data_IF_220507327268
#
_entry.id   IF_220507327268
#
_cell.length_a   1.000
_cell.length_b   1.000
_cell.length_c   1.000
_cell.angle_alpha   90.00
_cell.angle_beta   90.00
_cell.angle_gamma   90.00
#
_symmetry.space_group_name_H-M   'P 1'
#
loop_
_entity.id
_entity.type
_entity.pdbx_description
1 polymer ?
#
# COMPACT_ATOMS: atom_id res chain seq x y z
N UNK A 1 -2.71 17.16 -21.97
CA UNK A 1 -2.20 17.44 -20.29
C UNK A 1 -2.94 15.80 -19.64
N UNK A 2 -3.75 15.70 -19.73
CA UNK A 2 -4.18 14.58 -19.00
C UNK A 2 -4.19 13.32 -18.84
N UNK A 3 -3.97 12.87 -20.57
CA UNK A 3 -3.18 11.54 -20.23
C UNK A 3 -1.60 11.49 -20.12
N UNK A 4 -1.39 12.66 -20.00
CA UNK A 4 0.45 12.86 -19.61
C UNK A 4 0.58 12.27 -18.10
N UNK A 5 -0.60 13.08 -17.61
CA UNK A 5 -0.69 13.74 -16.13
C UNK A 5 -1.52 11.76 -15.39
N UNK A 6 -2.22 11.19 -16.23
CA UNK A 6 -2.84 9.86 -15.45
C UNK A 6 -1.54 8.99 -15.85
N UNK A 7 -0.51 8.50 -16.76
CA UNK A 7 0.73 7.95 -17.20
C UNK A 7 1.52 8.25 -15.93
N UNK A 8 1.87 9.38 -15.80
CA UNK A 8 2.54 10.13 -14.78
C UNK A 8 2.61 9.57 -13.18
N UNK A 9 1.56 9.89 -12.64
CA UNK A 9 0.67 9.21 -11.82
C UNK A 9 0.55 7.46 -11.57
N UNK A 10 0.48 6.79 -12.52
CA UNK A 10 0.83 5.43 -12.33
C UNK A 10 1.92 4.80 -12.26
N UNK A 11 3.20 5.63 -12.82
CA UNK A 11 4.68 5.13 -13.12
C UNK A 11 5.00 5.39 -11.18
N UNK A 12 4.32 6.27 -10.57
CA UNK A 12 4.23 6.46 -9.22
C UNK A 12 3.97 5.61 -8.14
N UNK A 13 2.73 5.16 -8.41
CA UNK A 13 2.14 4.18 -7.83
C UNK A 13 3.11 2.72 -7.77
N UNK A 14 3.39 2.26 -9.18
CA UNK A 14 4.42 1.40 -9.76
C UNK A 14 5.75 1.06 -8.64
N UNK A 15 6.14 2.35 -8.94
CA UNK A 15 7.32 2.99 -7.87
C UNK A 15 7.14 2.65 -6.61
N UNK A 16 6.26 2.97 -6.08
CA UNK A 16 6.25 3.04 -4.07
C UNK A 16 5.87 1.82 -3.84
N UNK A 17 4.70 0.82 -4.80
CA UNK A 17 4.93 -0.54 -4.88
C UNK A 17 6.13 -0.93 -4.39
N UNK A 18 6.40 -1.13 -5.42
CA UNK A 18 8.14 -2.11 -5.53
C UNK A 18 8.62 -1.37 -4.76
N UNK A 19 8.90 -0.36 -3.76
CA UNK A 19 9.94 0.16 -2.81
C UNK A 19 9.17 -0.04 -1.57
N UNK A 20 7.93 -0.05 -1.47
CA UNK A 20 7.03 -1.18 -0.35
C UNK A 20 7.42 -2.49 -0.18
N UNK A 21 7.72 -3.32 -1.45
CA UNK A 21 7.85 -4.60 -1.10
C UNK A 21 9.48 -4.91 -0.84
N UNK A 22 10.18 -4.15 -1.61
CA UNK A 22 11.60 -3.55 -1.24
C UNK A 22 11.85 -3.89 0.50
N UNK A 23 11.09 -3.07 1.23
CA UNK A 23 11.12 -2.85 2.50
C UNK A 23 10.79 -3.72 3.71
N UNK A 24 9.02 -4.64 2.70
CA UNK A 24 8.83 -5.61 2.79
C UNK A 24 9.47 -6.89 3.91
N UNK A 25 10.47 -7.23 1.90
CA UNK A 25 11.15 -8.25 2.16
C UNK A 25 12.74 -8.16 2.77
N UNK A 26 12.84 -6.85 3.48
CA UNK A 26 14.28 -6.86 4.26
C UNK A 26 14.19 -7.70 5.32
N UNK A 27 15.53 -7.99 5.84
CA UNK A 27 15.72 -9.10 6.82
C UNK A 27 14.89 -8.06 8.20
N UNK A 28 15.14 -7.45 8.57
CA UNK A 28 15.11 -6.70 9.66
C UNK A 28 13.75 -5.93 9.96
N UNK A 29 12.77 -6.16 8.57
CA UNK A 29 11.02 -6.12 8.98
C UNK A 29 10.45 -7.08 8.88
N UNK A 30 10.77 -8.36 7.81
CA UNK A 30 10.47 -9.67 7.35
C UNK A 30 10.38 -10.20 8.98
N UNK A 31 11.65 -9.93 9.21
CA UNK A 31 11.53 -11.04 10.66
C UNK A 31 11.11 -10.32 12.31
N UNK A 32 10.61 -9.42 11.75
CA UNK A 32 9.71 -8.26 12.90
C UNK A 32 8.55 -8.66 12.96
N UNK A 33 8.11 -9.20 11.30
CA UNK A 33 7.11 -9.55 10.75
C UNK A 33 6.46 -10.78 11.12
N UNK A 34 7.44 -11.87 11.29
CA UNK A 34 7.03 -12.67 11.74
C UNK A 34 7.52 -13.31 13.44
N UNK A 35 8.51 -12.61 13.77
CA UNK A 35 8.26 -12.40 15.14
C UNK A 35 6.77 -12.33 15.70
N UNK A 36 6.48 -10.64 15.27
CA UNK A 36 5.26 -10.17 15.59
C UNK A 36 3.83 -11.15 15.65
N UNK A 37 4.04 -12.08 14.68
CA UNK A 37 2.56 -12.43 13.82
C UNK A 37 2.58 -14.09 13.54
N UNK A 38 3.55 -14.45 13.62
CA UNK A 38 3.79 -15.74 13.12
C UNK A 38 3.84 -16.73 14.36
N UNK A 39 2.87 -17.65 14.66
CA UNK A 39 2.95 -18.26 16.27
C UNK A 39 3.89 -19.39 16.00
N UNK A 40 4.47 -19.89 15.32
CA UNK A 40 5.70 -20.96 15.02
C UNK A 40 7.02 -20.30 15.39
N UNK A 41 6.90 -18.75 15.61
CA UNK A 41 7.82 -18.12 15.12
C UNK A 41 8.33 -17.62 17.30
N UNK A 42 6.50 -17.91 17.88
CA UNK A 42 6.89 -17.54 19.43
C UNK A 42 7.76 -18.01 20.37
N UNK A 43 8.86 -18.72 20.19
CA UNK A 43 10.08 -19.38 20.64
C UNK A 43 11.36 -19.00 20.60
N UNK A 44 11.12 -18.08 19.50
CA UNK A 44 12.71 -17.82 18.67
C UNK A 44 13.09 -16.37 18.72
N UNK A 45 14.37 -16.08 18.76
CA UNK A 45 14.46 -14.76 19.19
C UNK A 45 14.44 -13.92 17.63
N UNK A 46 14.01 -12.47 17.65
CA UNK A 46 14.45 -11.43 16.72
C UNK A 46 15.49 -11.69 16.24
N UNK A 47 16.60 -12.06 16.56
CA UNK A 47 17.70 -11.65 15.90
C UNK A 47 18.51 -13.11 15.31
N UNK A 48 17.97 -14.12 15.72
CA UNK A 48 17.54 -15.45 15.19
C UNK A 48 17.32 -15.32 13.92
N UNK A 49 15.83 -14.96 13.91
CA UNK A 49 14.92 -14.80 12.60
C UNK A 49 15.56 -14.07 11.85
N UNK A 50 15.82 -13.02 12.21
CA UNK A 50 16.20 -11.99 10.78
C UNK A 50 18.63 -12.90 10.60
N UNK A 51 18.86 -13.47 11.13
CA UNK A 51 20.28 -14.65 10.82
C UNK A 51 19.74 -15.32 9.85
N UNK A 52 18.39 -16.26 10.42
CA UNK A 52 17.66 -17.29 9.61
C UNK A 52 17.89 -16.67 8.31
N UNK A 53 16.58 -15.67 8.09
CA UNK A 53 16.57 -15.00 6.87
C UNK A 53 18.05 -14.00 6.04
N UNK A 54 19.17 -14.13 6.98
CA UNK A 54 20.26 -13.04 6.20
C UNK A 54 20.86 -14.93 5.35
N UNK A 55 20.68 -15.57 5.75
CA UNK A 55 20.91 -16.67 4.89
C UNK A 55 22.19 -18.30 5.99
N UNK A 56 21.65 -18.29 6.90
CA UNK A 56 21.95 -19.54 7.63
C UNK A 56 21.74 -20.90 6.28
N UNK A 57 22.55 -22.19 6.92
CA UNK A 57 22.00 -23.40 5.89
C UNK A 57 22.07 -23.85 6.58
N UNK A 58 21.27 -25.04 6.89
CA UNK A 58 21.18 -26.15 7.69
C UNK A 58 22.08 -27.30 7.21
N UNK A 59 22.43 -28.18 8.17
CA UNK A 59 23.96 -28.85 7.82
C UNK A 59 23.44 -29.63 6.60
N UNK A 60 22.22 -30.30 5.98
CA UNK A 60 22.09 -30.55 4.92
C UNK A 60 21.90 -29.89 3.68
N UNK A 61 22.58 -28.91 3.57
CA UNK A 61 22.87 -28.04 2.54
C UNK A 61 21.32 -27.30 1.89
N UNK A 62 20.33 -27.28 2.46
CA UNK A 62 19.19 -26.71 2.48
C UNK A 62 18.89 -25.32 3.11
N UNK A 63 18.81 -24.26 2.71
CA UNK A 63 18.45 -23.10 3.08
C UNK A 63 17.85 -22.65 4.09
N UNK A 64 17.99 -22.68 5.39
CA UNK A 64 16.78 -22.18 6.50
C UNK A 64 15.62 -20.72 6.15
N UNK A 65 16.18 -20.08 5.26
CA UNK A 65 15.15 -19.28 4.82
C UNK A 65 15.08 -19.33 2.95
N UNK A 66 13.95 -19.34 2.20
CA UNK A 66 14.04 -19.17 0.67
C UNK A 66 13.33 -17.74 0.42
N UNK A 67 13.54 -17.54 -0.52
CA UNK A 67 12.79 -15.92 -0.88
C UNK A 67 12.61 -17.64 -2.59
N UNK A 68 10.89 -17.45 -2.87
CA UNK A 68 10.70 -18.02 -3.84
C UNK A 68 10.01 -17.16 -5.12
N UNK A 69 9.77 -17.52 -5.92
CA UNK A 69 9.39 -16.59 -7.01
C UNK A 69 8.18 -16.50 -6.93
N UNK A 70 7.90 -15.33 -6.88
CA UNK A 70 6.91 -14.52 -6.87
C UNK A 70 5.19 -14.76 -7.56
N UNK A 71 5.69 -15.46 -8.83
CA UNK A 71 4.79 -16.27 -9.29
C UNK A 71 4.49 -17.54 -9.29
N UNK A 72 3.27 -18.02 -8.99
CA UNK A 72 2.87 -19.17 -9.28
C UNK A 72 2.12 -19.61 -10.65
N UNK A 73 2.56 -20.35 -11.02
CA UNK A 73 1.93 -20.44 -12.67
C UNK A 73 1.27 -21.92 -12.51
N UNK A 74 0.12 -22.42 -12.02
CA UNK A 74 -0.63 -23.55 -12.05
C UNK A 74 -1.32 -24.39 -13.31
N UNK A 75 -1.02 -24.96 -13.96
CA UNK A 75 -1.43 -25.89 -15.12
C UNK A 75 -3.11 -25.54 -14.94
N UNK A 76 -3.84 -24.86 -15.71
CA UNK A 76 -5.27 -25.03 -15.73
C UNK A 76 -5.97 -24.26 -15.00
N UNK A 77 -5.31 -23.64 -13.62
CA UNK A 77 -5.16 -23.11 -12.44
C UNK A 77 -5.42 -21.11 -12.96
N UNK A 78 -4.31 -21.25 -14.19
CA UNK A 78 -3.58 -19.49 -14.39
C UNK A 78 -2.69 -19.40 -13.41
N UNK A 79 -2.11 -17.81 -13.68
CA UNK A 79 -0.80 -17.50 -12.95
C UNK A 79 -1.53 -16.41 -11.65
N UNK A 80 -0.94 -16.55 -10.60
CA UNK A 80 -1.04 -15.59 -9.24
C UNK A 80 0.03 -14.92 -9.28
N UNK A 81 0.65 -13.48 -8.62
CA UNK A 81 1.43 -12.91 -8.61
C UNK A 81 1.46 -12.40 -6.94
N UNK A 82 2.51 -12.10 -6.21
CA UNK A 82 2.34 -12.52 -4.99
C UNK A 82 3.42 -10.77 -4.69
N UNK A 83 3.26 -10.33 -3.52
CA UNK A 83 4.32 -8.95 -3.36
C UNK A 83 5.50 -9.76 -2.91
N UNK A 84 5.31 -10.89 -1.80
CA UNK A 84 6.96 -11.37 -0.79
C UNK A 84 6.57 -12.72 -0.61
N UNK A 85 6.67 -13.52 -1.58
CA UNK A 85 6.64 -15.00 -1.48
C UNK A 85 8.24 -15.80 -1.17
N UNK A 86 8.06 -15.97 0.23
CA UNK A 86 8.91 -16.97 0.68
C UNK A 86 8.55 -18.24 1.87
N UNK A 87 9.72 -18.72 1.83
CA UNK A 87 9.46 -19.99 3.25
C UNK A 87 10.60 -20.29 4.14
N UNK A 88 10.56 -20.56 5.27
CA UNK A 88 11.81 -20.36 6.43
C UNK A 88 11.31 -21.39 7.40
N UNK A 89 12.38 -22.20 8.03
CA UNK A 89 12.65 -23.23 8.55
C UNK A 89 12.89 -22.72 10.23
N UNK A 90 12.16 -22.55 10.92
CA UNK A 90 11.96 -21.87 12.51
C UNK A 90 12.41 -23.60 13.56
N UNK A 91 13.35 -23.22 14.09
CA UNK A 91 13.56 -23.54 15.48
C UNK A 91 12.58 -23.86 16.46
N UNK A 92 12.05 -25.22 16.74
CA UNK A 92 11.44 -25.41 18.08
C UNK A 92 12.04 -25.60 19.67
N UNK A 93 11.10 -25.62 20.68
CA UNK A 93 12.01 -25.84 21.97
C UNK A 93 12.51 -26.95 21.75
N UNK A 94 11.77 -28.11 21.69
CA UNK A 94 11.85 -29.36 21.22
C UNK A 94 13.09 -29.86 20.56
N UNK A 95 13.79 -29.03 19.79
CA UNK A 95 14.73 -29.33 18.98
C UNK A 95 14.34 -29.46 17.30
N UNK A 96 12.82 -30.02 17.20
CA UNK A 96 12.75 -29.93 16.21
C UNK A 96 12.36 -28.81 14.57
N UNK A 97 12.48 -28.33 13.92
CA UNK A 97 12.39 -27.19 13.02
C UNK A 97 11.09 -27.57 12.03
N UNK A 98 10.53 -26.56 12.52
CA UNK A 98 8.98 -26.10 11.61
C UNK A 98 9.39 -25.07 9.88
N UNK A 99 9.24 -25.78 9.11
CA UNK A 99 8.71 -25.17 7.87
C UNK A 99 7.48 -24.53 8.02
N UNK A 100 7.81 -23.13 7.27
CA UNK A 100 6.40 -22.36 6.82
C UNK A 100 6.76 -21.93 5.50
N UNK A 101 5.42 -21.40 5.19
CA UNK A 101 5.81 -20.24 3.78
C UNK A 101 4.77 -19.46 4.29
N UNK A 102 5.19 -18.64 3.48
CA UNK A 102 4.35 -17.28 4.09
C UNK A 102 4.67 -16.09 2.88
N UNK A 103 3.32 -15.30 2.79
CA UNK A 103 3.48 -14.33 1.44
C UNK A 103 3.05 -12.72 2.26
N UNK A 104 3.97 -12.06 2.07
CA UNK A 104 3.79 -10.82 2.58
C UNK A 104 3.31 -9.55 1.39
N UNK A 105 1.88 -9.16 1.53
CA UNK A 105 0.73 -8.21 0.92
C UNK A 105 0.86 -7.08 1.31
N UNK A 106 1.06 -6.11 0.21
CA UNK A 106 0.79 -4.27 0.80
C UNK A 106 -0.72 -3.99 -0.54
N UNK A 107 -1.30 -3.77 0.68
CA UNK A 107 -3.01 -3.33 0.47
C UNK A 107 -3.18 -1.88 0.38
N UNK A 108 -2.53 -1.11 -0.57
CA UNK A 108 -2.85 0.96 -0.34
C UNK A 108 -5.10 0.41 -0.16
N UNK A 109 -5.41 -0.24 -1.13
CA UNK A 109 -6.93 0.29 -1.32
C UNK A 109 -7.43 -0.98 -0.58
N UNK A 110 -8.14 -0.79 0.70
CA UNK A 110 -9.10 -1.68 1.59
C UNK A 110 -10.21 -2.59 1.05
N UNK A 111 -10.69 -1.38 -0.11
CA UNK A 111 -11.59 -2.28 -0.99
C UNK A 111 -11.38 -2.41 -2.67
N UNK A 112 -10.56 -2.81 -2.98
CA UNK A 112 -10.39 -2.62 -4.73
C UNK A 112 -11.94 -3.07 -5.37
N UNK A 113 -12.60 -3.46 -5.18
CA UNK A 113 -13.81 -4.05 -5.82
C UNK A 113 -14.29 -5.62 -5.32
N UNK A 114 -13.46 -6.16 -4.51
CA UNK A 114 -13.56 -7.35 -3.74
C UNK A 114 -13.33 -7.63 -2.35
N UNK A 115 -13.49 -8.56 -1.56
CA UNK A 115 -13.11 -8.72 -0.60
C UNK A 115 -11.73 -9.25 -0.11
N UNK A 116 -10.58 -8.71 0.59
CA UNK A 116 -9.48 -9.07 0.83
C UNK A 116 -9.10 -10.19 1.05
N UNK A 117 -10.15 -10.69 2.57
CA UNK A 117 -10.17 -12.33 2.77
C UNK A 117 -10.42 -13.34 1.75
N UNK A 118 -11.18 -13.08 0.43
CA UNK A 118 -11.70 -13.76 0.02
C UNK A 118 -10.41 -14.29 -0.96
N UNK A 119 -9.43 -12.89 -1.63
CA UNK A 119 -8.37 -13.36 -2.66
C UNK A 119 -7.78 -14.01 -1.53
N UNK A 120 -7.05 -13.77 -0.36
CA UNK A 120 -6.19 -14.31 0.73
C UNK A 120 -6.37 -15.73 0.40
N UNK A 121 -7.51 -16.44 0.61
CA UNK A 121 -8.22 -17.86 0.22
C UNK A 121 -7.81 -18.27 -0.45
N UNK A 122 -7.89 -17.62 -2.06
CA UNK A 122 -7.17 -18.66 -3.36
C UNK A 122 -5.60 -18.36 -2.95
N UNK A 123 -4.80 -16.88 -2.51
CA UNK A 123 -3.38 -17.22 -2.05
C UNK A 123 -3.24 -18.21 -1.70
N UNK A 124 -3.31 -18.57 -0.30
CA UNK A 124 -3.36 -19.80 0.57
C UNK A 124 -3.27 -21.25 -0.07
N UNK A 125 -4.53 -21.29 -1.13
CA UNK A 125 -4.97 -21.99 -1.38
C UNK A 125 -3.90 -22.62 -2.91
N UNK A 126 -2.95 -21.46 -3.24
CA UNK A 126 -2.49 -21.32 -4.58
C UNK A 126 -1.04 -21.94 -3.84
N UNK A 127 -0.75 -21.00 -2.41
CA UNK A 127 0.69 -21.64 -2.39
C UNK A 127 0.81 -23.02 -0.80
N UNK A 128 -1.01 -23.49 -0.83
CA UNK A 128 -0.47 -24.71 -0.32
C UNK A 128 -0.30 -26.17 -1.47
N UNK A 129 -1.11 -25.62 -2.49
CA UNK A 129 -0.90 -26.52 -4.04
C UNK A 129 0.54 -26.41 -4.52
N UNK A 130 1.46 -25.47 -4.26
CA UNK A 130 2.20 -25.39 -4.91
C UNK A 130 3.52 -26.32 -4.05
N UNK A 131 3.09 -26.88 -3.06
CA UNK A 131 3.82 -27.47 -2.29
C UNK A 131 4.19 -28.71 -2.75
N UNK A 132 2.90 -29.34 -3.57
CA UNK A 132 2.66 -30.61 -4.19
C UNK A 132 3.94 -30.94 -5.29
N UNK A 133 4.38 -32.62 -4.82
CA UNK A 133 6.05 -33.01 -5.63
C UNK A 133 6.79 -32.36 -4.69
N UNK A 134 7.16 -31.48 -3.88
CA UNK A 134 8.04 -30.57 -2.73
C UNK A 134 8.14 -31.08 -1.59
N UNK A 135 6.81 -30.82 -0.65
CA UNK A 135 6.53 -31.00 0.73
C UNK A 135 5.94 -31.98 0.82
N UNK A 136 4.92 -32.61 -0.11
CA UNK A 136 4.35 -33.24 0.13
C UNK A 136 3.87 -33.99 -0.98
N UNK A 137 2.95 -35.13 -1.13
CA UNK A 137 2.70 -35.84 -2.73
C UNK A 137 1.03 -36.36 -2.26
N UNK A 138 0.74 -37.30 -2.83
CA UNK A 138 -0.27 -37.89 -3.12
C UNK A 138 -0.15 -39.78 -1.83
N UNK A 139 0.73 -39.63 -1.64
CA UNK A 139 1.33 -40.87 -0.85
C UNK A 139 1.11 -40.51 0.90
N UNK A 140 1.94 -39.05 0.75
CA UNK A 140 2.32 -38.37 2.05
C UNK A 140 1.58 -37.32 2.74
N UNK A 141 0.05 -36.82 2.43
CA UNK A 141 0.10 -35.48 2.76
C UNK A 141 -0.08 -34.73 3.87
N UNK A 142 0.79 -35.28 4.89
CA UNK A 142 1.27 -34.94 6.61
C UNK A 142 2.41 -34.57 6.05
N UNK A 143 3.13 -34.14 5.04
CA UNK A 143 4.48 -33.55 4.63
C UNK A 143 3.63 -31.72 4.32
N UNK A 144 2.29 -31.89 4.18
CA UNK A 144 2.42 -30.05 3.95
C UNK A 144 2.50 -29.48 4.87
N UNK A 145 3.31 -28.25 4.41
CA UNK A 145 3.50 -27.16 5.65
C UNK A 145 2.61 -25.62 5.54
N UNK A 146 2.24 -25.46 6.47
CA UNK A 146 1.41 -24.48 6.94
C UNK A 146 1.81 -23.04 6.14
N UNK A 147 0.75 -22.26 5.66
CA UNK A 147 0.97 -21.19 4.56
C UNK A 147 0.19 -19.90 5.45
N UNK A 148 0.94 -19.01 5.26
CA UNK A 148 0.21 -17.59 5.86
C UNK A 148 0.37 -17.06 4.63
N UNK A 149 -0.93 -15.87 4.97
CA UNK A 149 -0.71 -14.78 4.08
C UNK A 149 -1.21 -13.56 4.78
N UNK A 150 0.05 -12.67 4.51
CA UNK A 150 -0.39 -11.44 5.86
C UNK A 150 -0.71 -10.12 4.74
N UNK A 151 -1.52 -9.69 5.02
CA UNK A 151 -1.81 -7.93 4.68
C UNK A 151 -1.41 -6.90 5.24
N UNK A 152 -0.67 -6.41 5.03
CA UNK A 152 -0.35 -4.63 5.43
C UNK A 152 -1.53 -3.76 4.78
N UNK A 153 -1.90 -3.29 5.33
CA UNK A 153 -2.54 -2.12 5.07
C UNK A 153 -2.53 -0.65 5.88
N UNK A 154 -1.41 0.01 5.36
CA UNK A 154 -0.89 0.86 5.37
C UNK A 154 -1.78 2.23 5.29
N UNK A 155 -2.77 2.43 4.85
CA UNK A 155 -3.73 3.67 4.43
C UNK A 155 -4.50 2.98 4.82
N UNK A 156 -5.27 2.39 5.74
CA UNK A 156 -6.35 2.15 6.45
C UNK A 156 -7.15 3.16 7.23
N UNK A 157 -8.46 3.20 7.13
CA UNK A 157 -9.09 4.16 7.94
C UNK A 157 -8.99 4.20 9.15
N UNK A 158 -8.53 5.42 10.03
CA UNK A 158 -8.52 5.70 10.97
C UNK A 158 -9.09 5.32 12.31
N UNK A 159 -10.45 4.39 12.44
CA UNK A 159 -10.87 3.66 13.36
C UNK A 159 -10.66 2.27 13.54
N UNK A 160 -9.93 2.00 12.23
CA UNK A 160 -8.39 0.29 12.07
C UNK A 160 -7.66 0.75 12.73
N UNK A 161 -6.89 1.98 12.74
CA UNK A 161 -5.56 2.01 13.10
C UNK A 161 -5.36 1.40 13.95
N UNK A 162 -4.07 0.05 13.78
CA UNK A 162 -3.56 -0.59 15.05
C UNK A 162 -4.50 -2.14 14.87
N UNK A 163 -5.09 -2.20 14.47
CA UNK A 163 -5.96 -3.55 14.14
C UNK A 163 -5.15 -4.78 13.70
N UNK A 164 -5.57 -6.03 13.90
CA UNK A 164 -4.77 -6.92 13.66
C UNK A 164 -5.73 -8.27 14.09
N UNK A 165 -6.00 -8.44 12.62
CA UNK A 165 -7.00 -9.89 12.84
C UNK A 165 -6.54 -11.46 12.44
N UNK A 166 -6.63 -12.20 12.55
CA UNK A 166 -6.20 -13.51 11.94
C UNK A 166 -7.42 -14.04 12.36
N UNK A 167 -7.31 -15.02 10.94
CA UNK A 167 -8.02 -15.59 10.39
C UNK A 167 -7.93 -17.19 10.30
N UNK A 168 -8.49 -18.10 10.63
CA UNK A 168 -7.81 -19.50 10.69
C UNK A 168 -8.66 -20.78 10.96
N UNK A 169 -8.53 -21.56 10.55
CA UNK A 169 -9.29 -23.14 10.61
C UNK A 169 -9.11 -23.35 12.34
N UNK A 170 -10.44 -23.58 13.12
CA UNK A 170 -10.57 -24.40 14.10
C UNK A 170 -11.72 -25.37 13.91
N UNK A 171 -10.88 -25.87 14.69
CA UNK A 171 -11.82 -27.10 15.42
C UNK A 171 -12.91 -27.06 16.25
N UNK A 172 -14.22 -27.34 15.26
CA UNK A 172 -15.24 -27.43 16.29
C UNK A 172 -15.94 -28.83 16.19
N UNK A 173 -15.86 -28.87 17.95
CA UNK A 173 -16.62 -30.57 18.24
C UNK A 173 -18.03 -30.81 18.18
N UNK A 174 -18.71 -31.17 17.03
CA UNK A 174 -19.92 -31.22 17.04
C UNK A 174 -20.90 -32.27 17.80
N UNK A 175 -19.65 -33.54 17.90
CA UNK A 175 -20.24 -34.28 18.86
C UNK A 175 -19.09 -34.94 19.57
N UNK A 176 -18.69 -35.77 20.78
CA UNK A 176 -17.80 -36.33 21.32
C UNK A 176 -16.90 -35.17 21.53
N UNK A 177 -15.52 -35.98 21.39
CA UNK A 177 -14.20 -35.55 21.90
C UNK A 177 -12.84 -35.92 20.64
N UNK A 178 -12.48 -34.66 20.46
CA UNK A 178 -11.50 -34.54 18.92
C UNK A 178 -10.36 -35.95 19.64
N UNK A 179 -9.94 -36.37 17.93
CA UNK A 179 -8.90 -37.76 18.09
C UNK A 179 -8.00 -37.17 17.27
N UNK A 180 -8.35 -36.19 17.08
CA UNK A 180 -7.32 -35.38 15.65
C UNK A 180 -6.20 -34.45 15.81
N UNK A 181 -5.02 -34.19 15.54
CA UNK A 181 -4.14 -33.60 16.02
C UNK A 181 -3.71 -32.24 15.21
N UNK A 182 -3.45 -31.16 15.98
CA UNK A 182 -3.62 -29.87 15.36
C UNK A 182 -3.09 -29.53 14.38
N UNK A 183 -1.86 -29.98 13.74
CA UNK A 183 -1.19 -29.70 12.48
C UNK A 183 -1.82 -30.79 11.62
N UNK A 184 -3.00 -31.66 11.65
CA UNK A 184 -3.51 -32.29 10.98
C UNK A 184 -4.55 -31.24 10.12
N UNK A 185 -5.51 -30.54 10.44
CA UNK A 185 -5.75 -29.35 10.13
C UNK A 185 -5.40 -27.61 10.47
N UNK A 186 -4.14 -27.38 11.25
CA UNK A 186 -3.76 -25.91 11.14
C UNK A 186 -3.11 -25.99 9.75
N UNK A 187 -3.50 -25.91 9.12
CA UNK A 187 -2.36 -25.46 7.49
C UNK A 187 -2.33 -24.72 7.08
N UNK A 188 -3.24 -23.10 7.27
CA UNK A 188 -3.53 -22.24 7.02
C UNK A 188 -3.59 -21.23 7.69
N UNK A 189 -3.43 -20.07 7.57
CA UNK A 189 -3.68 -18.51 8.31
C UNK A 189 -3.65 -17.08 7.50
N UNK A 190 -4.79 -16.36 7.39
CA UNK A 190 -4.24 -15.28 6.89
C UNK A 190 -4.66 -14.44 8.36
N UNK A 191 -3.46 -13.22 7.94
CA UNK A 191 -3.01 -12.01 9.01
C UNK A 191 -3.49 -10.58 8.41
N UNK A 192 -4.33 -9.96 8.77
CA UNK A 192 -5.11 -8.52 8.60
C UNK A 192 -4.12 -7.46 8.92
N UNK A 193 -3.43 -6.28 9.11
CA UNK A 193 -3.00 -5.66 9.83
C UNK A 193 -3.28 -4.23 9.10
N UNK A 194 -3.93 -3.36 9.73
CA UNK A 194 -4.70 -2.35 9.40
C UNK A 194 -3.65 -0.74 10.31
N UNK A 195 -2.98 -0.13 9.50
CA UNK A 195 -2.13 0.73 9.75
C UNK A 195 -2.69 1.89 9.03
N UNK A 196 -2.75 3.18 9.78
CA UNK A 196 -3.24 4.75 9.26
C UNK A 196 -1.91 5.36 8.82
N UNK A 197 -1.75 6.02 7.91
CA UNK A 197 -0.25 6.71 7.45
C UNK A 197 -0.73 8.07 7.98
N UNK A 198 -1.62 8.22 8.98
CA UNK A 198 -1.58 9.17 9.66
C UNK A 198 -1.42 9.54 11.43
N UNK A 199 -1.51 8.33 11.87
CA UNK A 199 -1.05 7.67 12.88
C UNK A 199 -0.12 8.70 13.98
N UNK A 200 0.00 9.36 14.54
CA UNK A 200 0.52 9.94 15.54
C UNK A 200 1.12 8.88 16.29
N UNK A 201 2.52 8.76 15.77
CA UNK A 201 3.91 8.12 16.34
C UNK A 201 4.17 8.38 17.95
N UNK A 202 3.94 9.28 18.79
CA UNK A 202 3.81 9.21 20.32
C UNK A 202 2.74 8.14 21.21
N UNK A 203 1.61 7.93 20.06
CA UNK A 203 0.20 7.21 20.97
C UNK A 203 0.98 6.09 20.52
N UNK A 204 2.09 5.12 21.04
CA UNK A 204 2.19 4.02 20.68
C UNK A 204 1.27 2.80 20.42
N UNK A 205 1.40 1.76 19.66
CA UNK A 205 0.75 0.61 19.56
C UNK A 205 0.69 0.00 21.01
N UNK A 206 -0.40 -0.96 21.40
CA UNK A 206 0.02 -1.98 22.53
C UNK A 206 0.54 -2.97 21.91
N UNK A 207 1.10 -3.70 22.27
CA UNK A 207 1.98 -4.94 22.97
C UNK A 207 2.57 -4.87 21.02
N UNK A 208 3.01 -4.16 20.41
CA UNK A 208 3.15 -4.47 18.77
C UNK A 208 3.79 -3.40 18.03
N UNK A 209 4.05 -2.19 19.10
CA UNK A 209 4.48 -0.85 18.72
C UNK A 209 5.97 -0.93 17.67
N UNK A 210 6.68 -1.80 17.98
CA UNK A 210 7.69 -2.54 18.04
C UNK A 210 7.97 -2.85 16.49
N UNK A 211 7.16 -2.95 15.67
CA UNK A 211 7.24 -3.48 14.40
C UNK A 211 6.14 -2.22 13.87
N UNK A 212 4.78 -2.31 14.04
CA UNK A 212 3.67 -0.95 13.95
C UNK A 212 4.11 -0.46 13.35
N UNK A 213 4.76 0.91 13.98
CA UNK A 213 5.55 2.29 14.67
C UNK A 213 6.28 2.08 13.18
N UNK A 214 7.26 1.66 13.00
CA UNK A 214 8.38 0.79 11.93
C UNK A 214 7.52 0.80 10.25
N UNK A 215 6.76 0.01 10.51
CA UNK A 215 5.61 -0.46 9.13
C UNK A 215 4.91 0.65 9.06
N UNK A 216 4.20 1.80 9.67
CA UNK A 216 3.22 3.24 9.33
C UNK A 216 4.75 3.96 8.67
N UNK A 217 5.81 4.14 9.24
CA UNK A 217 6.72 5.35 8.82
C UNK A 217 7.81 5.06 7.79
N UNK A 218 8.10 3.67 7.75
CA UNK A 218 8.71 3.60 6.47
C UNK A 218 8.32 2.84 5.24
N UNK A 219 6.96 2.64 4.87
CA UNK A 219 6.05 2.57 4.11
C UNK A 219 5.57 3.78 3.37
N UNK A 220 5.56 5.13 4.11
CA UNK A 220 4.81 6.45 4.20
C UNK A 220 5.93 6.97 3.60
N UNK A 221 5.37 7.48 2.35
CA UNK A 221 6.13 8.43 1.77
C UNK A 221 6.62 9.75 1.74
N UNK A 222 6.16 10.32 2.90
CA UNK A 222 5.33 11.37 3.35
C UNK A 222 5.88 11.91 4.63
N UNK A 223 6.91 11.20 5.07
CA UNK A 223 7.86 11.34 6.23
C UNK A 223 9.09 11.78 5.74
N UNK A 224 9.76 12.20 6.12
CA UNK A 224 10.85 13.00 6.12
C UNK A 224 12.42 12.12 6.54
N UNK A 225 13.55 11.95 6.04
CA UNK A 225 14.25 10.91 6.58
C UNK A 225 14.89 11.07 8.04
N UNK A 226 15.01 11.89 8.13
CA UNK A 226 15.19 12.37 9.69
C UNK A 226 14.32 11.61 11.00
N UNK A 227 13.02 11.67 10.25
CA UNK A 227 11.52 10.81 11.38
C UNK A 227 12.27 9.55 11.35
N UNK A 228 12.68 9.01 10.01
CA UNK A 228 12.65 7.69 9.74
C UNK A 228 14.11 7.30 10.56
N UNK A 229 14.80 7.65 10.27
CA UNK A 229 16.30 7.51 10.92
C UNK A 229 16.40 7.41 12.56
N UNK A 230 15.33 8.21 13.33
CA UNK A 230 15.04 8.46 14.62
C UNK A 230 14.43 7.03 15.15
N UNK A 231 12.95 6.71 14.13
CA UNK A 231 12.21 4.97 14.18
C UNK A 231 13.78 4.42 14.00
N UNK A 232 14.66 4.28 13.27
CA UNK A 232 15.16 3.34 12.81
C UNK A 232 16.44 3.38 14.71
N UNK A 233 16.49 3.88 14.59
CA UNK A 233 17.32 4.50 16.01
C UNK A 233 16.70 4.00 17.22
N UNK A 234 15.18 4.15 17.63
CA UNK A 234 14.35 4.29 18.53
C UNK A 234 14.19 2.55 18.32
N UNK A 235 13.92 1.48 17.30
CA UNK A 235 13.45 0.47 17.38
C UNK A 235 14.85 -0.66 17.12
N UNK A 236 16.13 -0.05 16.85
CA UNK A 236 17.34 -0.97 16.70
C UNK A 236 17.09 -1.49 15.31
N UNK A 237 16.94 -0.77 14.34
CA UNK A 237 17.24 -0.56 12.59
C UNK A 237 18.53 -0.48 12.62
N UNK A 238 19.01 -1.77 11.86
CA UNK A 238 21.06 -1.15 11.17
C UNK A 238 21.06 -1.12 9.87
N UNK A 239 20.65 -2.10 9.07
CA UNK A 239 21.10 -2.00 7.89
C UNK A 239 19.76 -1.66 6.51
N UNK A 240 18.69 -1.16 7.03
CA UNK A 240 17.52 -0.87 6.05
C UNK A 240 17.70 0.73 5.70
N UNK A 241 18.13 1.55 5.94
CA UNK A 241 18.78 2.92 5.64
C UNK A 241 18.55 3.22 4.21
N UNK A 242 19.28 2.21 3.67
CA UNK A 242 19.34 2.49 1.99
C UNK A 242 18.05 2.43 1.41
N UNK A 243 16.75 1.25 2.12
CA UNK A 243 15.88 1.26 0.93
C UNK A 243 14.38 2.28 2.02
N UNK A 244 15.03 2.84 3.08
CA UNK A 244 13.98 3.81 3.72
C UNK A 244 14.42 4.88 3.17
N UNK A 245 15.35 5.87 2.70
CA UNK A 245 16.29 6.52 1.74
C UNK A 245 15.55 6.69 0.41
N UNK A 246 15.70 5.40 -0.15
CA UNK A 246 14.59 5.69 -1.59
C UNK A 246 13.53 5.46 -1.45
N UNK A 247 12.40 5.46 -0.39
CA UNK A 247 11.61 6.04 0.03
C UNK A 247 10.71 7.28 -0.22
N UNK A 248 11.89 8.15 0.86
CA UNK A 248 11.71 9.42 1.15
C UNK A 248 12.38 9.97 -0.41
N UNK A 249 13.48 9.85 -1.09
CA UNK A 249 13.54 10.78 -2.24
C UNK A 249 12.57 10.17 -3.08
N UNK A 250 11.98 9.41 -3.16
CA UNK A 250 10.88 9.00 -4.46
C UNK A 250 9.38 10.16 -4.00
N UNK A 251 9.02 10.21 -2.37
CA UNK A 251 8.68 11.06 -2.31
C UNK A 251 8.77 12.41 -2.37
N UNK A 252 9.95 12.73 -2.32
CA UNK A 252 10.76 14.22 -2.56
C UNK A 252 10.10 14.39 -3.84
N UNK A 253 10.36 13.56 -4.73
CA UNK A 253 10.49 13.74 -5.96
C UNK A 253 8.40 14.60 -6.39
N UNK A 254 7.77 13.53 -5.85
CA UNK A 254 6.55 13.34 -6.54
C UNK A 254 6.44 14.49 -5.66
N UNK A 255 6.19 15.09 -4.41
CA UNK A 255 5.94 15.93 -3.86
C UNK A 255 6.42 17.74 -4.67
N UNK A 256 7.48 17.59 -5.37
CA UNK A 256 8.24 18.32 -6.23
C UNK A 256 7.25 18.61 -7.37
N UNK A 257 6.89 17.87 -8.10
CA UNK A 257 6.47 17.50 -9.03
C UNK A 257 5.22 17.76 -9.25
N UNK A 258 4.43 17.36 -7.92
CA UNK A 258 3.31 17.93 -7.55
C UNK A 258 2.72 19.59 -7.28
N UNK A 259 4.29 19.95 -7.00
CA UNK A 259 4.10 21.47 -6.61
C UNK A 259 4.23 22.01 -8.06
N UNK A 260 5.34 21.88 -9.13
CA UNK A 260 5.92 22.64 -9.78
C UNK A 260 4.02 22.67 -11.28
N UNK A 261 3.67 21.24 -11.18
CA UNK A 261 2.12 21.19 -11.53
C UNK A 261 1.16 22.16 -11.23
N UNK A 262 0.93 22.14 -9.90
CA UNK A 262 0.01 23.23 -9.64
C UNK A 262 0.08 24.38 -9.52
N UNK A 263 1.40 24.80 -9.56
CA UNK A 263 1.81 25.97 -10.01
C UNK A 263 1.76 26.82 -11.51
N UNK A 264 1.87 25.42 -12.15
CA UNK A 264 1.59 25.98 -13.71
C UNK A 264 0.00 25.98 -14.09
N UNK A 265 -0.70 25.54 -13.53
CA UNK A 265 -1.93 25.03 -13.71
C UNK A 265 -2.77 26.37 -12.33
N UNK A 266 -2.17 26.79 -12.01
CA UNK A 266 -2.72 28.26 -11.03
C UNK A 266 -2.14 29.34 -12.14
N UNK A 267 -1.47 29.77 -12.84
CA UNK A 267 -0.54 30.08 -13.71
C UNK A 267 -1.65 30.30 -14.57
N UNK A 268 -2.03 29.39 -15.37
CA UNK A 268 -2.88 29.26 -16.81
C UNK A 268 -4.24 29.51 -16.63
N UNK A 269 -4.31 29.00 -15.24
CA UNK A 269 -6.02 29.49 -14.96
C UNK A 269 -6.48 30.78 -14.21
N UNK A 270 -5.02 31.17 -13.79
CA UNK A 270 -5.26 32.97 -13.80
C UNK A 270 -4.87 34.08 -15.32
N UNK A 271 -4.01 33.24 -16.19
CA UNK A 271 -4.31 34.06 -16.74
C UNK A 271 -5.44 34.03 -18.16
N UNK A 272 -6.01 32.85 -18.01
CA UNK A 272 -7.16 32.85 -18.71
C UNK A 272 -9.06 33.85 -17.76
N UNK A 273 -8.43 33.54 -16.27
CA UNK A 273 -9.72 34.72 -15.87
C UNK A 273 -9.41 35.70 -15.88
N UNK A 274 -7.93 36.31 -16.60
CA UNK A 274 -7.31 37.69 -16.41
C UNK A 274 -7.41 38.39 -17.70
N UNK A 275 -7.73 37.67 -18.53
CA UNK A 275 -8.10 37.73 -20.19
C UNK A 275 -9.42 37.76 -19.72
N UNK A 276 -10.29 37.03 -19.47
CA UNK A 276 -12.07 37.05 -19.11
C UNK A 276 -11.95 38.31 -18.78
N UNK A 277 -11.83 38.46 -17.53
CA UNK A 277 -11.87 40.02 -16.60
C UNK A 277 -11.63 41.06 -17.09
N UNK A 278 -10.39 41.78 -18.29
CA UNK A 278 -9.89 42.51 -18.99
C UNK A 278 -11.14 42.28 -20.22
N UNK A 279 -11.30 41.73 -20.90
CA UNK A 279 -12.63 41.68 -22.34
C UNK A 279 -13.82 41.86 -21.66
N UNK A 280 -14.08 41.09 -20.59
CA UNK A 280 -14.86 42.25 -19.55
C UNK A 280 -15.24 43.45 -19.52
N UNK A 281 -14.12 44.14 -19.02
CA UNK A 281 -13.97 45.33 -18.85
C UNK A 281 -14.13 46.11 -20.19
N UNK A 282 -13.49 45.73 -21.10
CA UNK A 282 -13.76 46.39 -22.52
C UNK A 282 -15.02 46.20 -22.74
N UNK A 283 -15.30 45.45 -23.20
CA UNK A 283 -17.00 45.00 -23.40
C UNK A 283 -17.70 45.97 -22.68
N UNK A 284 -17.73 46.28 -21.18
CA UNK A 284 -18.31 47.24 -20.36
C UNK A 284 -18.53 48.65 -21.04
N UNK A 285 -17.52 49.12 -20.90
CA UNK A 285 -16.54 50.30 -22.03
C UNK A 285 -17.26 50.47 -23.35
N UNK A 286 -17.17 49.77 -24.00
CA UNK A 286 -17.73 49.55 -25.66
C UNK A 286 -19.10 49.89 -25.66
N UNK A 287 -19.60 49.43 -24.89
CA UNK A 287 -21.13 48.92 -24.33
C UNK A 287 -21.99 50.34 -23.96
N UNK A 288 -20.82 50.78 -23.34
CA UNK A 288 -21.61 52.34 -22.45
C UNK A 288 -21.31 53.27 -23.41
N UNK A 289 -20.34 53.36 -24.30
CA UNK A 289 -19.86 54.36 -25.33
C UNK A 289 -20.95 54.45 -26.71
N UNK A 290 -21.52 52.86 -26.78
CA UNK A 290 -22.23 53.28 -27.93
C UNK A 290 -23.69 53.69 -27.29
N UNK A 291 -24.03 53.08 -25.95
CA UNK A 291 -25.21 53.39 -25.45
C UNK A 291 -25.41 55.11 -25.66
N UNK A 292 -24.13 55.76 -25.06
CA UNK A 292 -24.29 57.45 -25.08
C UNK A 292 -23.84 58.09 -26.31
N UNK A 293 -23.42 57.66 -26.83
CA UNK A 293 -22.98 58.38 -28.53
C UNK A 293 -24.31 58.31 -29.58
N UNK A 294 -24.65 57.31 -29.70
CA UNK A 294 -25.28 56.58 -30.73
C UNK A 294 -27.02 56.89 -29.91
N UNK A 295 -27.24 56.97 -28.71
CA UNK A 295 -28.53 57.09 -28.21
C UNK A 295 -29.08 55.77 -28.16
N UNK A 296 -28.73 54.57 -28.28
CA UNK A 296 -29.26 53.06 -28.41
C UNK A 296 -29.46 52.06 -27.27
N UNK A 297 -30.44 51.35 -27.14
CA UNK A 297 -29.85 50.33 -26.03
C UNK A 297 -29.43 49.79 -25.38
N UNK A 298 -29.18 49.07 -24.48
CA UNK A 298 -28.08 47.90 -24.19
C UNK A 298 -28.39 46.75 -25.17
N UNK A 299 -29.08 46.33 -25.17
CA UNK A 299 -30.02 45.15 -25.87
C UNK A 299 -29.20 45.76 -27.25
N UNK A 300 -29.41 46.63 -28.10
CA UNK A 300 -28.88 47.01 -29.22
C UNK A 300 -27.03 46.92 -28.95
N UNK A 301 -26.52 48.10 -28.27
CA UNK A 301 -24.83 47.84 -28.33
C UNK A 301 -24.80 46.14 -28.26
N UNK A 302 -24.86 45.57 -27.35
CA UNK A 302 -24.64 44.32 -27.04
C UNK A 302 -24.91 43.14 -28.79
N UNK A 303 -26.04 43.06 -29.30
CA UNK A 303 -25.73 42.95 -30.65
C UNK A 303 -25.12 43.31 -31.78
N UNK A 304 -24.29 44.59 -31.82
CA UNK A 304 -24.07 45.16 -32.68
C UNK A 304 -22.14 44.80 -32.64
N UNK A 305 -21.76 44.48 -31.35
CA UNK A 305 -20.42 44.11 -30.41
C UNK A 305 -20.22 42.56 -30.42
N UNK A 306 -21.59 41.84 -31.03
CA UNK A 306 -21.76 40.12 -31.07
C UNK A 306 -21.17 39.31 -29.78
N UNK A 307 -21.53 40.29 -28.63
CA UNK A 307 -20.58 39.46 -27.53
C UNK A 307 -21.98 37.90 -26.95
N UNK A 308 -21.19 37.31 -26.76
CA UNK A 308 -21.88 35.82 -26.57
C UNK A 308 -22.33 36.04 -25.40
N UNK A 309 -23.50 35.38 -25.38
CA UNK A 309 -24.73 35.04 -24.79
C UNK A 309 -24.11 34.77 -23.23
N UNK A 310 -23.59 34.29 -22.27
CA UNK A 310 -22.30 33.56 -21.25
C UNK A 310 -21.88 35.18 -20.68
N UNK A 311 -20.72 35.59 -21.67
CA UNK A 311 -20.50 37.14 -21.13
C UNK A 311 -21.51 38.42 -21.15
N UNK A 312 -23.02 38.20 -21.98
CA UNK A 312 -24.14 39.37 -21.78
C UNK A 312 -24.86 39.01 -20.31
N UNK A 313 -24.58 37.70 -20.01
CA UNK A 313 -25.46 37.59 -19.04
C UNK A 313 -24.49 37.78 -17.63
N UNK A 314 -22.96 38.35 -17.90
CA UNK A 314 -22.67 38.24 -16.55
C UNK A 314 -21.85 39.93 -16.68
N UNK A 315 -22.46 40.53 -17.45
CA UNK A 315 -22.06 42.07 -18.02
C UNK A 315 -23.40 42.59 -17.86
N UNK A 316 -24.61 42.43 -18.40
CA UNK A 316 -25.85 42.96 -17.90
C UNK A 316 -26.12 43.53 -16.20
N UNK A 317 -25.96 42.70 -15.40
CA UNK A 317 -25.53 43.51 -13.87
C UNK A 317 -25.20 44.61 -13.55
N UNK A 318 -24.20 44.94 -14.73
CA UNK A 318 -23.29 46.59 -14.10
C UNK A 318 -24.30 47.55 -15.20
N UNK A 319 -25.18 47.04 -15.34
CA UNK A 319 -25.86 48.16 -16.22
C UNK A 319 -27.45 47.90 -15.64
N UNK A 320 -27.71 47.05 -15.02
CA UNK A 320 -29.00 47.07 -14.08
C UNK A 320 -28.94 47.70 -12.97
N UNK A 321 -28.04 48.43 -12.65
CA UNK A 321 -27.75 48.81 -11.48
C UNK A 321 -27.79 50.60 -11.05
#
# INVERSE_FOLDING_TARGET
MDKVLEITSNDHIIMIDKLCKRILGHPEILGRIIKGFIKEAKDVSLEEIIELIKGKKEQEGNSYFQQLNNVIDIAHHGRVEFDYLCCINLPQADGTMKRIYLDVEIQNVENPGYALLTRGNDYLSRMITSQNGKEYDYRNYDGMKKTYVIWILPQAAKKRDGHVNCINSKLENISGSTIERLESYDKSEQIMIYLNKDHNIKDKYEDSDWIKTPLVIFLNNTYDLLVKKEVMKEYGFEEIEKEVKKMCNLGEMIARENIEKGHSMGLEQGLVQGQKLERRKKNIELITNLMNSLSISFSKAVELLKVSEDEVLEIKKYFEA
#
